data_IF_095874505819
#
_entry.id   IF_095874505819
#
_cell.length_a   1.000
_cell.length_b   1.000
_cell.length_c   1.000
_cell.angle_alpha   90.00
_cell.angle_beta   90.00
_cell.angle_gamma   90.00
#
_symmetry.space_group_name_H-M   'P 1'
#
loop_
_entity.id
_entity.type
_entity.pdbx_description
1 polymer ?
#
# COMPACT_ATOMS: atom_id res chain seq x y z
N UNK A 1 -10.62 4.20 -13.07
CA UNK A 1 -10.66 3.52 -12.17
C UNK A 1 -10.45 1.88 -11.78
N UNK A 2 -11.39 1.40 -12.83
CA UNK A 2 -11.70 -0.02 -12.57
C UNK A 2 -10.72 -1.13 -13.63
N UNK A 3 -10.06 -0.59 -14.17
CA UNK A 3 -9.30 -1.62 -15.34
C UNK A 3 -7.76 -2.26 -14.38
N UNK A 4 -7.88 -1.40 -13.89
CA UNK A 4 -6.19 -1.91 -12.71
C UNK A 4 -6.59 -2.99 -11.90
N UNK A 5 -7.86 -2.86 -11.02
CA UNK A 5 -8.21 -3.51 -10.17
C UNK A 5 -8.31 -5.72 -10.91
N UNK A 6 -8.72 -5.28 -12.02
CA UNK A 6 -9.19 -6.22 -13.06
C UNK A 6 -7.72 -7.24 -13.87
N UNK A 7 -6.78 -6.20 -13.36
CA UNK A 7 -4.93 -6.63 -13.89
C UNK A 7 -4.63 -7.33 -12.76
N UNK A 8 -5.07 -7.02 -11.55
CA UNK A 8 -4.37 -7.70 -10.28
C UNK A 8 -4.85 -9.01 -10.03
N UNK A 9 -6.38 -8.83 -10.20
CA UNK A 9 -7.07 -10.05 -10.65
C UNK A 9 -6.51 -11.19 -10.79
N UNK A 10 -6.28 -10.88 -12.44
CA UNK A 10 -5.77 -11.63 -13.53
C UNK A 10 -4.30 -12.38 -13.04
N UNK A 11 -3.61 -11.11 -12.52
CA UNK A 11 -2.57 -12.19 -12.27
C UNK A 11 -2.23 -12.44 -11.03
N UNK A 12 -3.32 -12.56 -10.22
CA UNK A 12 -3.18 -13.51 -8.75
C UNK A 12 -2.89 -12.76 -7.66
N UNK A 13 -2.34 -11.46 -7.80
CA UNK A 13 -1.91 -10.52 -7.00
C UNK A 13 -2.65 -10.12 -5.76
N UNK A 14 -2.77 -11.24 -4.29
CA UNK A 14 -3.77 -10.89 -3.46
C UNK A 14 -3.04 -9.66 -2.60
N UNK A 15 -1.88 -9.38 -2.62
CA UNK A 15 -1.67 -8.11 -1.56
C UNK A 15 -1.90 -6.77 -1.86
N UNK A 16 -2.63 -6.38 -1.39
CA UNK A 16 -3.10 -4.89 -1.42
C UNK A 16 -2.13 -3.70 -1.46
N UNK A 17 -0.77 -4.12 -1.03
CA UNK A 17 0.11 -3.11 -0.94
C UNK A 17 0.94 -3.09 -2.65
N UNK A 18 0.57 -3.74 -3.37
CA UNK A 18 0.98 -3.77 -4.71
C UNK A 18 0.24 -3.41 -5.59
N UNK A 19 0.61 -2.74 -6.01
CA UNK A 19 -0.21 -1.42 -6.94
C UNK A 19 0.43 -1.50 -8.95
N UNK A 20 -0.34 -2.56 -9.36
CA UNK A 20 0.24 -2.67 -11.20
C UNK A 20 -0.06 -1.43 -11.94
N UNK A 21 0.61 -0.74 -12.89
CA UNK A 21 1.26 -0.06 -13.26
C UNK A 21 1.32 -0.37 -14.76
N UNK A 22 1.43 -0.81 -15.00
CA UNK A 22 1.15 -1.96 -16.68
C UNK A 22 1.89 -3.37 -16.43
N UNK A 23 1.68 -3.16 -17.87
CA UNK A 23 1.76 -5.15 -17.84
C UNK A 23 2.27 -5.37 -19.39
N UNK A 24 3.15 -5.87 -20.00
CA UNK A 24 3.88 -6.04 -21.28
C UNK A 24 3.25 -7.34 -21.30
N UNK A 25 3.80 -7.94 -22.65
CA UNK A 25 4.34 -9.50 -22.80
C UNK A 25 5.38 -9.50 -23.10
N UNK A 26 6.25 -10.12 -22.29
CA UNK A 26 8.12 -10.80 -22.70
C UNK A 26 8.23 -12.35 -23.21
N UNK A 27 9.58 -12.10 -23.24
CA UNK A 27 9.99 -13.84 -22.97
C UNK A 27 11.33 -13.85 -21.93
N UNK A 28 10.82 -15.09 -20.99
CA UNK A 28 12.13 -15.42 -20.24
C UNK A 28 12.40 -16.34 -20.13
N UNK A 29 13.94 -16.65 -20.77
CA UNK A 29 14.33 -17.94 -20.98
C UNK A 29 13.28 -18.98 -21.68
N UNK A 30 12.84 -18.32 -22.83
CA UNK A 30 12.30 -18.97 -23.75
C UNK A 30 10.98 -19.12 -23.64
N UNK A 31 10.30 -18.69 -22.37
CA UNK A 31 8.73 -18.97 -22.34
C UNK A 31 8.49 -17.37 -22.29
N UNK A 32 6.83 -17.42 -22.55
CA UNK A 32 5.90 -16.10 -22.91
C UNK A 32 6.23 -15.88 -21.54
N UNK A 33 5.99 -14.81 -21.27
CA UNK A 33 5.80 -14.21 -19.45
C UNK A 33 4.90 -13.37 -19.53
N UNK A 34 4.35 -12.78 -18.83
CA UNK A 34 3.14 -11.11 -18.96
C UNK A 34 4.17 -10.59 -17.36
N UNK A 35 4.99 -9.75 -18.16
CA UNK A 35 5.82 -8.75 -16.71
C UNK A 35 5.10 -7.71 -16.64
N UNK A 36 4.55 -7.74 -15.27
CA UNK A 36 3.83 -6.70 -14.62
C UNK A 36 4.85 -5.67 -14.05
N UNK A 37 4.63 -4.21 -13.81
CA UNK A 37 5.60 -3.33 -13.57
C UNK A 37 4.64 -2.46 -12.43
N UNK A 38 5.49 -2.69 -11.59
CA UNK A 38 3.91 -1.89 -10.40
C UNK A 38 4.99 -1.21 -9.16
N UNK A 39 3.99 -0.81 -8.29
CA UNK A 39 4.75 -0.38 -7.22
C UNK A 39 4.49 -0.56 -6.29
N UNK A 40 5.45 -0.69 -4.76
CA UNK A 40 4.79 -1.40 -3.60
C UNK A 40 4.46 -0.58 -2.51
N UNK A 41 3.48 -0.10 -2.42
CA UNK A 41 3.10 1.17 -1.69
C UNK A 41 3.04 -0.03 -0.12
N UNK A 42 4.12 1.12 1.20
CA UNK A 42 3.79 -0.17 2.40
C UNK A 42 3.22 1.43 3.07
N UNK A 43 2.11 1.08 3.57
CA UNK A 43 1.02 1.99 4.28
C UNK A 43 1.79 1.35 5.72
N UNK A 44 2.61 2.16 6.80
CA UNK A 44 2.99 1.95 8.13
C UNK A 44 1.65 2.66 8.88
N UNK A 45 1.08 1.93 9.94
CA UNK A 45 0.56 2.31 10.85
C UNK A 45 1.03 3.30 11.98
N UNK A 46 2.14 3.45 12.45
CA UNK A 46 3.18 3.73 13.02
C UNK A 46 4.43 3.91 12.35
N UNK A 47 5.36 5.23 12.52
CA UNK A 47 6.78 5.15 12.02
C UNK A 47 7.39 4.13 12.65
N UNK A 48 8.52 3.83 11.47
CA UNK A 48 8.98 2.74 11.64
C UNK A 48 10.21 2.94 12.12
N UNK A 49 10.51 4.21 12.05
CA UNK A 49 12.15 4.73 13.10
C UNK A 49 11.83 4.62 14.41
N UNK A 50 10.59 5.59 14.84
CA UNK A 50 9.95 5.88 16.08
C UNK A 50 9.04 5.44 17.10
N UNK A 51 8.47 4.35 16.31
CA UNK A 51 6.94 3.27 16.29
C UNK A 51 5.81 3.92 16.75
N UNK A 52 5.79 5.69 16.92
CA UNK A 52 4.80 6.44 16.98
C UNK A 52 3.42 6.05 16.06
N UNK A 53 2.43 6.13 16.56
CA UNK A 53 1.11 6.36 15.79
C UNK A 53 0.99 7.51 15.39
N UNK A 54 0.71 8.31 14.34
CA UNK A 54 0.61 9.77 14.19
C UNK A 54 -0.67 10.66 14.67
N UNK A 55 -0.99 8.92 15.55
CA UNK A 55 -2.78 10.01 16.58
C UNK A 55 -2.62 9.44 17.66
N UNK A 56 -3.00 10.71 18.89
CA UNK A 56 -2.97 10.04 20.00
C UNK A 56 -4.56 10.21 20.35
N UNK A 57 -5.49 9.59 21.34
CA UNK A 57 -6.61 10.43 21.56
C UNK A 57 -6.00 10.23 23.16
N UNK A 58 -6.43 11.86 23.14
CA UNK A 58 -6.25 12.78 24.69
C UNK A 58 -7.77 12.88 25.38
N UNK A 59 -7.69 12.47 26.31
CA UNK A 59 -9.03 12.41 27.13
C UNK A 59 -8.59 14.01 27.98
N UNK A 60 -9.56 14.69 27.32
CA UNK A 60 -9.74 15.73 28.69
C UNK A 60 -11.16 16.06 29.32
N UNK A 61 -10.94 15.73 30.44
CA UNK A 61 -12.16 15.05 31.08
C UNK A 61 -13.53 14.26 30.33
N UNK A 62 -14.22 14.61 30.28
CA UNK A 62 -15.46 13.74 29.63
C UNK A 62 -15.27 14.15 27.81
N UNK A 63 -14.52 14.79 27.56
CA UNK A 63 -14.10 15.17 25.94
C UNK A 63 -13.36 14.08 25.57
N UNK A 64 -13.19 13.16 24.71
CA UNK A 64 -12.35 13.09 23.64
C UNK A 64 -11.97 13.82 22.93
N UNK A 65 -10.34 14.00 22.77
CA UNK A 65 -10.31 14.85 21.32
C UNK A 65 -8.81 13.75 20.58
N UNK A 66 -9.02 13.55 19.01
CA UNK A 66 -7.63 12.95 18.55
C UNK A 66 -6.84 14.49 18.24
N UNK A 67 -5.87 14.13 18.54
CA UNK A 67 -4.67 15.26 18.49
C UNK A 67 -3.72 14.71 17.89
N UNK A 68 -3.33 14.87 16.57
CA UNK A 68 -1.72 15.02 15.91
C UNK A 68 -0.56 15.10 16.66
N UNK A 69 0.04 14.33 17.36
CA UNK A 69 1.44 14.87 17.98
C UNK A 69 2.28 14.37 16.69
N UNK A 70 3.15 15.57 17.22
CA UNK A 70 4.91 15.34 15.92
C UNK A 70 4.50 14.42 15.19
N UNK A 71 3.96 15.22 14.16
CA UNK A 71 4.69 14.64 12.60
C UNK A 71 5.99 14.21 12.30
N UNK A 72 6.48 13.37 12.46
CA UNK A 72 7.66 12.74 12.05
C UNK A 72 7.67 12.67 10.35
#
# INVERSE_FOLDING_TARGET
MSTINSIKQLLGVKDKNIHILSCQEDFYKGKKIILAKGVLTRTFSRCPLCKSSSHSIVKNGKKASMILLNQC
#
